data_IF_497934983620
#
_entry.id   IF_497934983620
#
_cell.length_a   1.000
_cell.length_b   1.000
_cell.length_c   1.000
_cell.angle_alpha   90.00
_cell.angle_beta   90.00
_cell.angle_gamma   90.00
#
_symmetry.space_group_name_H-M   'P 1'
#
loop_
_entity.id
_entity.type
_entity.pdbx_description
1 polymer ?
#
# COMPACT_ATOMS: atom_id res chain seq x y z
N UNK A 1 52.11 7.26 28.88
CA UNK A 1 51.79 8.63 28.53
C UNK A 1 50.58 8.31 27.58
N UNK A 2 49.19 9.51 27.76
CA UNK A 2 48.20 8.95 27.03
C UNK A 2 48.42 10.09 26.38
N UNK A 3 48.42 9.77 25.08
CA UNK A 3 47.99 10.90 23.33
C UNK A 3 46.25 10.82 23.57
N UNK A 4 46.17 12.03 23.26
CA UNK A 4 44.76 12.59 23.45
C UNK A 4 44.59 13.21 21.73
N UNK A 5 43.55 13.18 21.01
CA UNK A 5 42.90 13.43 19.99
C UNK A 5 43.27 14.80 19.84
N UNK A 6 43.84 15.17 18.79
CA UNK A 6 43.92 16.74 18.00
C UNK A 6 42.95 17.26 18.14
N UNK A 7 42.21 18.57 18.15
CA UNK A 7 41.06 19.24 17.69
C UNK A 7 40.94 19.23 16.30
N UNK A 8 41.98 19.33 15.40
CA UNK A 8 42.00 19.42 13.98
C UNK A 8 41.97 17.84 13.35
N UNK A 9 42.13 16.95 13.76
CA UNK A 9 42.16 15.57 13.64
C UNK A 9 40.54 15.53 13.80
N UNK A 10 40.01 15.62 15.36
CA UNK A 10 38.12 15.94 15.52
C UNK A 10 37.87 16.44 13.99
N UNK A 11 38.01 17.56 13.89
CA UNK A 11 37.21 19.05 13.22
C UNK A 11 37.22 18.02 11.23
N UNK A 12 38.21 17.50 10.87
CA UNK A 12 38.32 16.64 9.99
C UNK A 12 37.68 15.54 9.38
N UNK A 13 37.18 15.14 10.46
CA UNK A 13 36.57 13.89 10.62
C UNK A 13 35.01 13.83 10.69
N UNK A 14 34.69 14.77 11.29
CA UNK A 14 33.16 15.75 11.30
C UNK A 14 33.18 16.35 10.15
N UNK A 15 34.24 16.62 9.25
CA UNK A 15 34.01 17.75 7.68
C UNK A 15 33.22 16.33 6.85
N UNK A 16 34.27 15.14 7.07
CA UNK A 16 34.18 14.16 6.23
C UNK A 16 32.79 13.23 6.03
N UNK A 17 32.33 13.20 7.54
CA UNK A 17 30.90 12.54 8.45
C UNK A 17 30.06 13.41 7.50
N UNK A 18 29.64 14.42 7.60
CA UNK A 18 28.86 15.93 7.26
C UNK A 18 28.50 15.40 5.44
N UNK A 19 29.93 15.84 4.60
CA UNK A 19 29.87 15.70 3.59
C UNK A 19 29.14 14.52 2.92
N UNK A 20 29.71 13.26 3.54
CA UNK A 20 29.04 11.71 3.17
C UNK A 20 27.41 11.81 3.60
N UNK A 21 27.08 12.15 4.73
CA UNK A 21 25.88 12.34 5.18
C UNK A 21 24.81 13.39 4.18
N UNK A 22 25.35 14.46 3.35
CA UNK A 22 24.90 14.94 2.96
C UNK A 22 24.16 14.54 1.66
N UNK A 23 24.83 13.64 0.95
CA UNK A 23 24.83 12.84 -0.19
C UNK A 23 23.80 11.19 0.18
N UNK A 24 23.85 11.10 1.70
CA UNK A 24 23.55 10.16 1.39
C UNK A 24 21.55 9.86 2.34
N UNK A 25 21.88 10.99 2.37
CA UNK A 25 20.06 11.30 3.27
C UNK A 25 19.14 11.57 2.24
N UNK A 26 19.05 12.47 1.54
CA UNK A 26 17.98 12.54 0.48
C UNK A 26 18.03 11.29 -0.52
N UNK A 27 19.17 10.31 -0.70
CA UNK A 27 18.57 8.78 -1.26
C UNK A 27 18.23 7.97 -0.97
N UNK A 28 18.69 8.03 0.73
CA UNK A 28 17.83 6.98 1.50
C UNK A 28 16.41 7.42 1.67
N UNK A 29 15.72 8.70 1.85
CA UNK A 29 14.15 9.38 1.73
C UNK A 29 13.61 8.49 0.40
N UNK A 30 14.56 8.96 -0.49
CA UNK A 30 13.73 8.22 -1.85
C UNK A 30 13.89 6.76 -2.04
N UNK A 31 14.57 6.25 -1.55
CA UNK A 31 14.62 4.90 -1.77
C UNK A 31 13.17 4.44 -0.33
N UNK A 32 13.07 4.80 1.10
CA UNK A 32 11.82 4.70 1.78
C UNK A 32 10.91 4.62 0.97
N UNK A 33 10.32 6.18 0.52
CA UNK A 33 9.01 6.79 -0.34
C UNK A 33 9.27 5.60 -1.60
N UNK A 34 9.68 4.65 -2.22
CA UNK A 34 9.58 3.66 -3.29
C UNK A 34 9.47 2.52 -2.72
N UNK A 35 10.23 1.94 -1.48
CA UNK A 35 9.67 0.83 -0.84
C UNK A 35 8.42 0.74 -0.41
N UNK A 36 7.72 1.75 0.05
CA UNK A 36 6.59 1.97 0.37
C UNK A 36 5.17 2.15 -0.80
N UNK A 37 6.03 2.87 -1.46
CA UNK A 37 4.71 2.26 -2.69
C UNK A 37 4.49 1.47 -3.38
N UNK A 38 5.52 0.30 -3.58
CA UNK A 38 5.90 -0.83 -4.24
C UNK A 38 5.29 -1.55 -2.99
N UNK A 39 5.35 -1.29 -1.73
CA UNK A 39 4.55 -2.44 -0.50
C UNK A 39 3.21 -2.28 -0.34
N UNK A 40 2.49 -0.66 -0.90
CA UNK A 40 1.29 -0.56 -1.22
C UNK A 40 0.50 -1.22 -2.39
N UNK A 41 1.28 -0.92 -3.22
CA UNK A 41 0.91 -1.72 -4.61
C UNK A 41 0.82 -3.11 -4.12
N UNK A 42 1.68 -3.93 -3.70
CA UNK A 42 1.41 -5.02 -3.32
C UNK A 42 0.56 -5.81 -2.51
N UNK A 43 -0.15 -4.90 -1.42
CA UNK A 43 -0.79 -5.09 -0.40
C UNK A 43 -2.49 -4.85 -1.67
N UNK A 44 -2.37 -3.54 -2.18
CA UNK A 44 -3.93 -3.79 -3.68
C UNK A 44 -3.98 -4.86 -3.73
N UNK A 45 -2.52 -5.51 -4.50
CA UNK A 45 -2.79 -6.84 -5.67
C UNK A 45 -3.54 -8.20 -4.34
N UNK A 46 -2.54 -8.26 -3.24
CA UNK A 46 -3.36 -9.00 -2.11
C UNK A 46 -4.46 -8.94 -1.76
N UNK A 47 -5.64 -7.88 -1.38
CA UNK A 47 -6.52 -7.37 -1.67
C UNK A 47 -7.25 -7.57 -2.23
N UNK A 48 -7.69 -7.51 -3.25
CA UNK A 48 -7.71 -7.65 -4.82
C UNK A 48 -7.98 -9.42 -4.74
N UNK A 49 -6.84 -9.88 -4.93
CA UNK A 49 -7.13 -11.45 -5.15
C UNK A 49 -7.83 -11.96 -3.40
N UNK A 50 -7.30 -11.75 -2.17
CA UNK A 50 -8.60 -11.76 -1.58
C UNK A 50 -9.95 -11.61 -1.84
N UNK A 51 -10.47 -10.57 -1.82
CA UNK A 51 -11.54 -10.68 -2.35
C UNK A 51 -12.18 -11.02 -3.52
N UNK A 52 -11.57 -11.36 -4.33
CA UNK A 52 -12.12 -11.87 -5.55
C UNK A 52 -12.20 -13.51 -5.32
N UNK A 53 -11.25 -13.69 -4.46
CA UNK A 53 -11.48 -15.47 -4.01
C UNK A 53 -12.81 -15.75 -3.06
N UNK A 54 -13.06 -14.73 -2.07
CA UNK A 54 -14.34 -14.52 -1.38
C UNK A 54 -15.13 -14.51 -2.10
N UNK A 55 -15.16 -13.91 -2.99
CA UNK A 55 -16.61 -13.15 -4.04
C UNK A 55 -17.28 -14.28 -4.40
N UNK A 56 -16.32 -15.30 -5.33
CA UNK A 56 -16.55 -16.20 -5.95
C UNK A 56 -16.86 -17.93 -4.86
N UNK A 57 -16.49 -17.43 -3.63
CA UNK A 57 -16.50 -18.94 -2.65
C UNK A 57 -17.93 -18.46 -1.57
N UNK A 58 -18.10 -17.78 -1.27
CA UNK A 58 -19.18 -17.43 -0.06
C UNK A 58 -20.40 -16.96 -0.80
N UNK A 59 -20.07 -16.61 -2.34
CA UNK A 59 -21.58 -16.55 -2.89
C UNK A 59 -22.78 -15.69 -2.10
N UNK A 60 -22.22 -13.78 -2.05
CA UNK A 60 -22.83 -13.26 -0.85
C UNK A 60 -24.16 -12.77 -1.63
N UNK A 61 -25.36 -13.21 -0.89
CA UNK A 61 -26.46 -12.79 -1.13
C UNK A 61 -27.21 -12.19 0.28
N UNK A 62 -27.79 -11.22 0.25
CA UNK A 62 -27.18 -10.35 -0.94
C UNK A 62 -25.86 -9.30 -0.78
N UNK A 63 -25.54 -8.95 -1.94
CA UNK A 63 -24.55 -8.04 -2.29
C UNK A 63 -24.34 -6.92 -1.48
N UNK A 64 -23.40 -7.16 -0.59
CA UNK A 64 -23.53 -5.56 0.15
C UNK A 64 -21.67 -5.18 0.59
N UNK A 65 -21.49 -4.38 0.95
CA UNK A 65 -20.01 -3.98 1.24
C UNK A 65 -19.48 -5.13 2.03
N UNK A 66 -18.49 -5.03 2.39
CA UNK A 66 -17.72 -6.16 3.37
C UNK A 66 -16.40 -4.51 4.02
N UNK A 67 -15.98 -5.90 4.74
CA UNK A 67 -14.63 -5.20 5.38
C UNK A 67 -13.56 -6.18 5.23
N UNK A 68 -12.02 -5.28 5.42
CA UNK A 68 -10.78 -5.89 4.93
C UNK A 68 -10.84 -7.41 6.71
N UNK A 69 -11.33 -6.30 7.79
CA UNK A 69 -11.45 -7.24 8.92
C UNK A 69 -12.51 -8.39 8.85
N UNK A 70 -13.09 -8.78 7.47
CA UNK A 70 -14.21 -10.16 7.42
C UNK A 70 -13.32 -10.82 6.93
N UNK A 71 -12.56 -10.63 5.04
CA UNK A 71 -11.68 -11.17 4.78
C UNK A 71 -10.17 -11.80 5.51
N UNK A 72 -10.30 -11.09 6.47
CA UNK A 72 -8.74 -11.89 7.36
C UNK A 72 -9.91 -13.08 8.07
N UNK A 73 -10.57 -12.89 8.70
CA UNK A 73 -11.68 -13.68 9.77
C UNK A 73 -11.83 -14.97 9.15
N UNK A 74 -11.94 -14.73 7.62
CA UNK A 74 -12.77 -15.94 6.70
C UNK A 74 -11.74 -16.47 6.40
N UNK A 75 -10.17 -16.14 7.02
CA UNK A 75 -9.08 -16.93 6.15
C UNK A 75 -8.78 -16.38 4.60
N UNK A 76 -9.10 -15.08 4.37
CA UNK A 76 -8.76 -15.05 2.58
C UNK A 76 -7.62 -14.00 3.00
N UNK A 77 -7.34 -13.42 3.79
CA UNK A 77 -6.19 -12.82 4.32
C UNK A 77 -5.37 -12.69 5.88
N UNK A 78 -4.37 -13.37 5.57
CA UNK A 78 -3.25 -13.32 6.41
C UNK A 78 -3.32 -12.08 7.57
N UNK A 79 -3.32 -11.18 7.41
CA UNK A 79 -2.86 -10.23 7.67
C UNK A 79 -3.46 -8.70 7.26
N UNK A 80 -4.65 -7.86 8.07
CA UNK A 80 -5.11 -6.88 7.44
C UNK A 80 -3.94 -6.20 7.09
N UNK A 81 -3.69 -5.06 5.91
CA UNK A 81 -2.74 -4.46 6.04
C UNK A 81 -3.19 -2.89 6.19
N UNK A 82 -2.33 -1.93 7.09
CA UNK A 82 -1.91 -1.19 7.81
C UNK A 82 -2.06 0.01 6.47
N UNK A 83 -2.86 0.87 6.75
CA UNK A 83 -3.48 2.31 6.10
C UNK A 83 -4.04 2.11 5.15
N UNK A 84 -4.90 1.31 5.08
CA UNK A 84 -6.30 0.49 3.98
C UNK A 84 -7.40 0.89 5.21
N UNK A 85 -8.48 1.82 4.39
CA UNK A 85 -9.76 1.71 5.06
C UNK A 85 -10.16 0.03 5.08
N UNK A 86 -10.99 -0.06 6.25
CA UNK A 86 -11.19 -1.20 6.52
C UNK A 86 -12.75 -2.04 5.84
N UNK A 87 -13.57 -0.68 4.87
CA UNK A 87 -14.65 -1.14 4.32
C UNK A 87 -13.84 -0.86 2.96
N UNK A 88 -14.36 -2.13 1.99
CA UNK A 88 -14.89 -2.25 0.91
C UNK A 88 -16.11 -2.29 0.15
N UNK A 89 -16.17 -1.41 -0.69
CA UNK A 89 -17.27 -0.46 -0.96
C UNK A 89 -17.38 -1.61 -2.23
N UNK A 90 -18.84 -2.07 -2.40
CA UNK A 90 -19.06 -3.06 -3.75
C UNK A 90 -20.60 -2.06 -4.34
N UNK A 91 -20.32 -1.63 -5.28
CA UNK A 91 -21.56 -0.99 -6.02
C UNK A 91 -22.16 -2.06 -7.00
N UNK A 92 -23.01 -2.06 -7.45
CA UNK A 92 -23.76 -2.31 -8.51
C UNK A 92 -23.85 -1.57 -9.62
N UNK A 93 -23.16 -1.95 -10.94
CA UNK A 93 -23.28 -1.02 -12.09
C UNK A 93 -24.81 -0.81 -12.57
N UNK A 94 -25.38 -0.35 -12.83
CA UNK A 94 -26.37 0.38 -13.25
C UNK A 94 -27.04 -0.24 -14.56
N UNK A 95 -26.01 -0.33 -15.44
CA UNK A 95 -25.95 -0.42 -16.70
C UNK A 95 -26.10 -2.02 -17.13
N UNK A 96 -25.65 -2.91 -16.26
CA UNK A 96 -25.15 -3.76 -16.15
C UNK A 96 -25.40 -5.45 -15.00
N UNK A 97 -26.49 -5.71 -15.11
CA UNK A 97 -26.81 -6.53 -13.65
C UNK A 97 -26.23 -7.64 -13.87
N UNK A 98 -25.67 -8.25 -12.54
CA UNK A 98 -24.68 -9.05 -12.21
C UNK A 98 -23.53 -8.32 -12.17
N UNK A 99 -23.01 -7.14 -12.59
CA UNK A 99 -21.89 -6.59 -12.85
C UNK A 99 -21.51 -5.66 -11.31
N UNK A 100 -20.18 -5.59 -10.70
CA UNK A 100 -20.22 -4.75 -9.52
C UNK A 100 -18.63 -3.80 -9.63
N UNK A 101 -18.22 -2.50 -9.33
CA UNK A 101 -17.80 -1.95 -9.31
C UNK A 101 -17.46 -2.21 -7.67
N UNK A 102 -15.74 -2.98 -7.05
CA UNK A 102 -15.50 -2.93 -6.13
C UNK A 102 -14.27 -1.57 -5.84
N UNK A 103 -14.43 -1.11 -4.70
CA UNK A 103 -13.45 -0.20 -4.08
C UNK A 103 -12.61 -0.04 -3.45
N UNK A 104 -11.52 -0.17 -3.33
CA UNK A 104 -10.37 -0.31 -2.42
C UNK A 104 -9.90 1.14 -1.86
N UNK A 105 -9.54 1.81 -0.84
CA UNK A 105 -8.95 3.25 -0.83
C UNK A 105 -7.84 2.52 0.37
N UNK A 106 -6.93 3.41 0.24
CA UNK A 106 -5.44 3.54 0.82
C UNK A 106 -5.67 5.32 1.69
N UNK A 107 -6.22 5.14 3.28
CA UNK A 107 -6.30 6.87 3.38
C UNK A 107 -4.75 7.13 4.92
N UNK A 108 -3.71 6.30 4.83
CA UNK A 108 -2.65 6.42 5.48
C UNK A 108 -1.96 7.95 5.14
N UNK A 109 -1.80 8.25 3.47
CA UNK A 109 -1.61 9.71 2.79
C UNK A 109 -0.51 9.62 2.59
N UNK A 110 0.53 8.81 3.13
CA UNK A 110 1.64 8.66 3.51
C UNK A 110 2.84 7.90 2.48
N UNK A 111 1.92 7.90 1.12
CA UNK A 111 2.41 7.27 -0.41
C UNK A 111 2.46 8.34 -1.18
N UNK A 112 3.34 8.55 -1.90
CA UNK A 112 3.45 9.59 -3.15
C UNK A 112 2.39 8.69 -4.48
N UNK A 113 1.38 9.31 -4.58
CA UNK A 113 0.15 8.62 -5.68
C UNK A 113 0.90 8.38 -6.77
N UNK A 114 1.57 9.34 -7.41
CA UNK A 114 2.40 9.57 -8.60
C UNK A 114 2.95 7.84 -8.60
N UNK A 115 3.40 7.99 -7.64
CA UNK A 115 4.69 6.19 -7.48
C UNK A 115 3.97 4.78 -7.71
N UNK A 116 3.09 5.11 -6.84
CA UNK A 116 2.07 4.10 -6.20
C UNK A 116 1.48 3.77 -8.12
N UNK A 117 0.86 4.57 -8.86
CA UNK A 117 0.14 4.53 -9.90
C UNK A 117 1.54 3.98 -11.03
N UNK A 118 2.97 4.10 -10.73
CA UNK A 118 4.19 3.63 -11.72
C UNK A 118 3.98 2.58 -11.34
N UNK A 119 3.86 1.74 -9.79
CA UNK A 119 3.33 0.31 -9.86
C UNK A 119 2.56 -0.29 -9.65
N UNK A 120 1.54 0.48 -9.82
CA UNK A 120 0.27 -0.39 -10.03
C UNK A 120 -0.73 0.74 -11.02
N UNK A 121 -1.10 0.26 -12.06
CA UNK A 121 -1.42 1.46 -13.00
C UNK A 121 -3.06 1.87 -12.50
N UNK A 122 -3.59 0.09 -12.28
CA UNK A 122 -5.05 0.20 -12.10
C UNK A 122 -5.49 1.02 -10.73
N UNK A 123 -4.44 1.54 -9.54
CA UNK A 123 -4.77 2.37 -9.06
C UNK A 123 -4.92 3.90 -9.72
N UNK A 124 -6.16 4.49 -9.04
CA UNK A 124 -6.25 5.87 -9.53
C UNK A 124 -6.67 7.02 -7.84
N UNK A 125 -5.11 7.99 -7.93
CA UNK A 125 -4.56 8.32 -6.67
C UNK A 125 -4.24 7.40 -5.61
N UNK A 126 -5.30 6.96 -4.64
CA UNK A 126 -5.20 5.95 -3.34
C UNK A 126 -5.92 5.38 -3.65
N UNK A 127 -6.83 5.01 -4.57
CA UNK A 127 -7.79 4.18 -4.66
C UNK A 127 -7.86 3.33 -5.41
N UNK A 128 -8.29 1.79 -5.48
CA UNK A 128 -8.43 0.93 -6.49
C UNK A 128 -9.69 0.12 -6.70
N UNK A 129 -10.15 0.97 -8.09
CA UNK A 129 -11.32 0.30 -8.52
C UNK A 129 -10.87 -1.16 -9.78
N UNK A 130 -11.91 -1.63 -9.36
CA UNK A 130 -12.55 -3.20 -10.10
C UNK A 130 -13.21 -3.95 -10.36
N UNK A 131 -13.49 -4.40 -11.29
CA UNK A 131 -14.78 -5.25 -11.68
C UNK A 131 -15.04 -6.65 -11.17
N UNK A 132 -16.04 -7.12 -10.56
CA UNK A 132 -16.38 -8.18 -10.63
C UNK A 132 -17.56 -8.51 -10.77
N UNK A 133 -17.84 -9.49 -11.89
CA UNK A 133 -19.43 -10.25 -12.25
C UNK A 133 -19.91 -12.00 -11.71
N UNK A 134 -20.99 -11.55 -11.19
CA UNK A 134 -21.85 -12.83 -10.49
C UNK A 134 -22.10 -13.93 -11.59
N UNK A 135 -21.65 -14.79 -11.49
CA UNK A 135 -22.01 -15.95 -12.49
C UNK A 135 -23.08 -17.35 -12.13
N UNK A 136 -23.16 -16.94 -10.38
CA UNK A 136 -24.47 -17.89 -9.86
C UNK A 136 -25.86 -17.22 -9.66
#
# INVERSE_FOLDING_TARGET
MRKGFTLVELLIVLAVIAALMAVATPLALNAVKNAKASQVAQNFRNIKAAFENWWNTERPSPVANTTITNLRDSGYLSKSPAGFSDTITVTSVASEPGVYDVTISYTAGDVDTSKLQQYYPEVSGTTLTFRVQKWW
#
